data_IF_031087790266
#
_entry.id   IF_031087790266
#
_cell.length_a   1.000
_cell.length_b   1.000
_cell.length_c   1.000
_cell.angle_alpha   90.00
_cell.angle_beta   90.00
_cell.angle_gamma   90.00
#
_symmetry.space_group_name_H-M   'P 1'
#
loop_
_entity.id
_entity.type
_entity.pdbx_description
1 polymer ?
#
# COMPACT_ATOMS: atom_id res chain seq x y z
N UNK A 1 -19.80 9.10 14.90
CA UNK A 1 -19.05 8.19 14.06
C UNK A 1 -19.49 8.97 13.13
N UNK A 2 -20.48 8.95 12.42
CA UNK A 2 -20.99 9.60 10.83
C UNK A 2 -20.14 10.48 10.64
N UNK A 3 -20.22 11.26 10.98
CA UNK A 3 -19.21 12.42 10.96
C UNK A 3 -17.96 12.23 10.44
N UNK A 4 -17.11 11.40 11.34
CA UNK A 4 -15.90 11.02 11.04
C UNK A 4 -15.30 10.58 9.36
N UNK A 5 -16.78 9.49 9.35
CA UNK A 5 -16.63 8.60 8.12
C UNK A 5 -17.08 9.39 7.22
N UNK A 6 -17.72 10.41 7.15
CA UNK A 6 -18.42 11.43 5.84
C UNK A 6 -17.21 12.26 5.88
N UNK A 7 -16.89 12.80 6.88
CA UNK A 7 -15.43 14.05 6.45
C UNK A 7 -13.41 13.14 6.04
N UNK A 8 -13.96 12.21 5.95
CA UNK A 8 -12.78 11.54 5.64
C UNK A 8 -13.35 11.03 3.99
N UNK A 9 -14.09 10.92 3.88
CA UNK A 9 -14.46 10.29 2.60
C UNK A 9 -14.21 8.72 2.00
N UNK A 10 -14.68 7.88 3.57
CA UNK A 10 -14.18 6.50 3.38
C UNK A 10 -15.27 5.88 2.16
N UNK A 11 -15.99 6.20 2.08
CA UNK A 11 -17.50 5.68 1.20
C UNK A 11 -16.39 5.38 -0.15
N UNK A 12 -16.10 6.85 -0.66
CA UNK A 12 -15.82 7.28 -2.13
C UNK A 12 -14.19 6.41 -2.07
N UNK A 13 -13.90 6.27 -1.13
CA UNK A 13 -12.21 5.17 -0.71
C UNK A 13 -12.97 3.71 -1.23
N UNK A 14 -13.34 3.52 -0.22
CA UNK A 14 -14.12 2.08 -0.51
C UNK A 14 -14.77 1.66 -1.75
N UNK A 15 -15.37 2.77 -2.32
CA UNK A 15 -15.55 1.97 -3.71
C UNK A 15 -14.36 2.34 -4.73
N UNK A 16 -13.11 3.68 -4.31
CA UNK A 16 -12.60 3.22 -5.20
C UNK A 16 -11.75 1.83 -5.25
N UNK A 17 -11.21 1.32 -3.96
CA UNK A 17 -10.69 0.24 -3.55
C UNK A 17 -11.65 -1.09 -4.14
N UNK A 18 -12.88 -0.89 -4.14
CA UNK A 18 -13.65 -2.33 -4.95
C UNK A 18 -13.51 -2.14 -6.34
N UNK A 19 -13.04 -0.75 -7.33
CA UNK A 19 -13.37 -0.20 -8.53
C UNK A 19 -11.62 -0.94 -8.43
N UNK A 20 -10.83 -1.08 -8.28
CA UNK A 20 -9.06 -1.29 -8.25
C UNK A 20 -9.51 -3.04 -8.41
N UNK A 21 -9.71 -3.91 -7.47
CA UNK A 21 -10.15 -5.16 -6.96
C UNK A 21 -11.04 -6.00 -8.40
N UNK A 22 -11.91 -4.90 -8.69
CA UNK A 22 -12.92 -5.13 -10.28
C UNK A 22 -12.15 -5.17 -11.20
N UNK A 23 -10.91 -4.22 -11.64
CA UNK A 23 -10.07 -3.87 -12.35
C UNK A 23 -9.38 -4.96 -12.53
N UNK A 24 -8.63 -5.96 -12.14
CA UNK A 24 -8.06 -6.72 -11.92
C UNK A 24 -7.63 -7.66 -13.19
N UNK A 25 -8.93 -8.11 -13.44
CA UNK A 25 -8.47 -9.36 -14.83
C UNK A 25 -7.88 -8.15 -15.80
N UNK A 26 -8.39 -7.34 -16.21
CA UNK A 26 -8.53 -6.06 -17.23
C UNK A 26 -6.62 -6.26 -17.22
N UNK A 27 -6.20 -5.71 -16.21
CA UNK A 27 -4.73 -5.01 -15.96
C UNK A 27 -4.34 -6.49 -16.06
N UNK A 28 -4.11 -7.53 -15.31
CA UNK A 28 -3.75 -8.78 -15.53
C UNK A 28 -3.03 -9.17 -17.01
N UNK A 29 -3.29 -8.94 -17.85
CA UNK A 29 -3.12 -8.70 -19.07
C UNK A 29 -2.03 -7.69 -19.42
N UNK A 30 -1.97 -6.49 -18.92
CA UNK A 30 -1.00 -5.64 -19.63
C UNK A 30 0.22 -5.62 -18.74
N UNK A 31 1.27 -5.43 -19.63
CA UNK A 31 2.61 -5.59 -19.50
C UNK A 31 3.29 -4.45 -20.33
N UNK A 32 3.68 -3.09 -18.86
CA UNK A 32 4.78 -2.18 -18.91
C UNK A 32 5.80 -2.64 -19.63
N UNK A 33 6.68 -2.10 -20.61
CA UNK A 33 7.70 -2.00 -20.98
C UNK A 33 8.70 -0.66 -20.66
N UNK A 34 9.60 -1.13 -19.86
CA UNK A 34 10.37 -0.40 -18.92
C UNK A 34 12.03 -0.58 -19.57
N UNK A 35 12.78 0.50 -19.84
CA UNK A 35 14.51 0.42 -19.68
C UNK A 35 14.81 -0.12 -18.64
N UNK A 36 15.38 -1.05 -18.81
CA UNK A 36 16.78 -2.10 -18.19
C UNK A 36 17.95 -1.58 -17.61
N UNK A 37 18.23 -0.94 -16.23
CA UNK A 37 19.64 -0.60 -16.16
C UNK A 37 20.28 -1.48 -15.61
N UNK A 38 19.97 -2.77 -15.37
CA UNK A 38 21.10 -4.08 -15.01
C UNK A 38 21.78 -4.74 -15.91
N UNK A 39 21.81 -4.13 -17.44
CA UNK A 39 22.16 -4.80 -18.30
C UNK A 39 21.38 -6.50 -18.66
N UNK A 40 21.67 -6.44 -20.00
CA UNK A 40 20.67 -7.57 -20.35
C UNK A 40 19.80 -6.80 -21.68
N UNK A 41 18.55 -7.60 -22.14
CA UNK A 41 17.50 -6.90 -22.95
C UNK A 41 17.57 -5.43 -22.55
N UNK A 42 17.07 -4.44 -23.26
CA UNK A 42 17.27 -2.65 -23.43
C UNK A 42 15.73 -2.78 -22.58
N UNK A 43 14.70 -3.67 -22.51
CA UNK A 43 13.24 -3.37 -22.44
C UNK A 43 12.78 -4.73 -21.81
N UNK A 44 12.68 -4.63 -20.34
CA UNK A 44 11.95 -5.20 -19.39
C UNK A 44 10.27 -5.35 -18.78
N UNK A 45 9.86 -6.45 -19.15
CA UNK A 45 8.76 -6.03 -18.68
C UNK A 45 8.16 -6.63 -17.98
N UNK A 46 7.12 -5.31 -16.88
CA UNK A 46 6.53 -5.18 -15.77
C UNK A 46 5.08 -5.52 -15.64
N UNK A 47 5.13 -6.88 -14.88
CA UNK A 47 3.57 -6.50 -14.23
C UNK A 47 2.83 -5.23 -14.40
N UNK A 48 1.42 -4.88 -15.22
CA UNK A 48 0.55 -3.84 -14.68
C UNK A 48 0.28 -3.87 -13.37
N UNK A 49 -0.22 -5.17 -12.86
CA UNK A 49 -0.38 -5.30 -11.28
C UNK A 49 0.41 -4.81 -10.46
N UNK A 50 1.17 -4.17 -10.41
CA UNK A 50 2.15 -3.47 -9.82
C UNK A 50 1.79 -1.97 -9.35
N UNK A 51 1.18 -1.52 -10.20
CA UNK A 51 0.77 0.01 -10.55
C UNK A 51 -0.21 -0.32 -9.97
N UNK A 52 -1.19 -1.06 -10.23
CA UNK A 52 -2.68 -1.16 -9.60
C UNK A 52 -2.49 -1.62 -7.74
N UNK A 53 -1.34 -1.93 -7.62
CA UNK A 53 -1.06 -2.19 -5.96
C UNK A 53 -0.55 -1.50 -5.37
N UNK A 54 -0.49 -0.08 -5.79
CA UNK A 54 0.01 1.27 -5.73
C UNK A 54 -0.94 1.93 -5.08
N UNK A 55 -2.67 1.70 -5.32
CA UNK A 55 -3.40 2.72 -5.79
C UNK A 55 -3.85 2.30 -3.79
N UNK A 56 -3.87 1.49 -3.07
CA UNK A 56 -4.28 1.25 -1.79
C UNK A 56 -3.24 2.27 -0.99
N UNK A 57 -1.90 2.67 -1.16
CA UNK A 57 -1.25 3.17 -0.52
C UNK A 57 -1.21 4.64 -0.61
N UNK A 58 -1.73 5.26 -2.20
CA UNK A 58 -2.27 6.62 -2.35
C UNK A 58 -3.49 7.29 -1.75
N UNK A 59 -4.50 6.32 -2.24
CA UNK A 59 -5.70 6.60 -1.26
C UNK A 59 -5.47 6.67 0.10
N UNK A 60 -4.59 5.61 0.35
CA UNK A 60 -4.51 5.84 2.20
C UNK A 60 -3.23 7.08 2.63
N UNK A 61 -2.42 7.53 1.61
CA UNK A 61 -1.72 8.90 2.10
C UNK A 61 -2.66 9.96 2.28
N UNK A 62 -3.81 9.95 1.03
CA UNK A 62 -4.44 11.33 0.86
C UNK A 62 -5.89 11.01 1.69
N UNK A 63 -6.06 10.11 2.58
CA UNK A 63 -7.31 9.74 3.42
C UNK A 63 -6.14 10.52 4.81
N UNK A 64 -5.38 10.22 4.81
CA UNK A 64 -4.47 10.42 6.44
C UNK A 64 -4.08 12.08 6.25
N UNK A 65 -3.83 12.77 5.01
CA UNK A 65 -3.72 14.30 5.05
C UNK A 65 -4.94 15.20 5.34
N UNK A 66 -6.27 14.30 4.68
CA UNK A 66 -7.47 15.33 5.16
C UNK A 66 -7.93 14.86 6.50
N UNK A 67 -7.40 13.83 6.86
CA UNK A 67 -8.05 13.70 8.25
C UNK A 67 -6.91 14.09 9.57
N UNK A 68 -5.79 15.05 8.87
CA UNK A 68 -4.50 15.42 9.97
C UNK A 68 -5.39 16.72 10.93
N UNK A 69 -6.47 17.20 9.64
CA UNK A 69 -7.30 18.83 10.40
C UNK A 69 -8.17 18.40 11.35
N UNK A 70 -8.78 17.51 11.02
CA UNK A 70 -9.97 16.80 12.07
C UNK A 70 -9.81 16.11 13.09
N UNK A 71 -8.57 15.85 13.24
CA UNK A 71 -7.73 14.55 14.27
C UNK A 71 -7.61 16.21 15.71
N UNK A 72 -6.82 16.90 15.37
CA UNK A 72 -6.77 18.24 16.05
C UNK A 72 -8.17 18.44 16.61
N UNK A 73 -8.96 18.30 16.34
CA UNK A 73 -10.41 18.44 17.13
C UNK A 73 -10.42 17.07 18.14
N UNK A 74 -10.61 16.32 18.20
CA UNK A 74 -11.04 14.93 18.31
C UNK A 74 -9.83 13.67 19.31
N UNK A 75 -9.15 14.66 19.99
CA UNK A 75 -8.00 14.65 20.83
C UNK A 75 -8.62 13.31 21.61
N UNK A 76 -9.77 13.62 21.85
CA UNK A 76 -10.16 12.18 23.43
C UNK A 76 -10.34 10.77 22.64
N UNK A 77 -10.44 10.73 21.69
CA UNK A 77 -11.09 9.11 21.17
C UNK A 77 -9.72 8.39 20.72
N UNK A 78 -9.46 6.86 20.74
CA UNK A 78 -8.84 5.88 20.38
C UNK A 78 -8.21 5.93 18.93
N UNK A 79 -7.81 6.86 18.79
CA UNK A 79 -7.59 6.81 17.03
C UNK A 79 -6.97 5.82 15.89
N UNK A 80 -5.85 4.97 16.98
CA UNK A 80 -5.33 3.43 17.06
C UNK A 80 -6.60 2.68 15.91
N UNK A 81 -7.64 2.72 16.71
CA UNK A 81 -9.19 1.67 16.11
C UNK A 81 -9.72 2.28 14.24
N UNK A 82 -9.26 3.67 14.83
CA UNK A 82 -9.80 4.73 13.62
C UNK A 82 -8.94 4.24 12.63
N UNK A 83 -8.27 4.15 12.88
CA UNK A 83 -6.62 4.02 11.61
C UNK A 83 -6.91 2.61 11.24
N UNK A 84 -6.70 1.73 12.01
CA UNK A 84 -7.58 0.59 11.63
C UNK A 84 -8.46 0.58 10.98
N UNK A 85 -9.40 1.05 10.82
CA UNK A 85 -10.77 1.11 10.67
C UNK A 85 -10.86 1.65 9.18
N UNK A 86 -9.71 2.53 8.59
CA UNK A 86 -9.75 3.08 7.53
C UNK A 86 -8.86 2.14 6.33
N UNK A 87 -7.57 1.32 7.31
CA UNK A 87 -6.64 0.24 6.26
C UNK A 87 -7.97 -0.50 6.20
N UNK A 88 -8.93 -0.99 6.95
CA UNK A 88 -9.59 -2.14 6.75
C UNK A 88 -11.07 -1.30 5.87
N UNK A 89 -11.17 -0.21 5.54
CA UNK A 89 -11.92 0.24 4.73
C UNK A 89 -11.76 0.49 3.22
N UNK A 90 -9.97 0.30 2.89
CA UNK A 90 -9.70 0.23 1.74
C UNK A 90 -9.63 -1.42 1.47
N UNK A 91 -8.88 -2.16 2.27
CA UNK A 91 -8.19 -3.44 2.02
C UNK A 91 -10.26 -4.68 1.77
N UNK A 92 -10.71 -4.19 2.80
CA UNK A 92 -11.55 -5.27 2.63
C UNK A 92 -12.68 -5.06 1.10
N UNK A 93 -13.06 -3.84 1.05
CA UNK A 93 -13.57 -3.52 -0.45
C UNK A 93 -12.41 -4.34 -1.90
N UNK A 94 -11.18 -3.94 -2.07
CA UNK A 94 -10.37 -4.70 -2.98
C UNK A 94 -10.89 -6.15 -3.05
N UNK A 95 -10.65 -6.83 -1.82
CA UNK A 95 -10.57 -8.30 -1.88
C UNK A 95 -12.16 -8.32 -2.19
N UNK A 96 -13.66 -7.87 -1.81
CA UNK A 96 -14.85 -7.48 -2.23
C UNK A 96 -14.81 -7.77 -4.20
N UNK A 97 -14.09 -6.57 -4.41
CA UNK A 97 -14.07 -6.11 -5.93
C UNK A 97 -13.35 -7.38 -6.22
N UNK A 98 -11.89 -7.82 -6.12
CA UNK A 98 -11.08 -9.19 -6.70
C UNK A 98 -12.77 -10.26 -6.63
N UNK A 99 -13.18 -10.63 -5.48
CA UNK A 99 -13.98 -12.45 -5.59
C UNK A 99 -15.00 -11.83 -6.93
N UNK A 100 -15.59 -10.66 -6.64
CA UNK A 100 -17.25 -10.37 -7.70
C UNK A 100 -16.05 -10.42 -9.26
N UNK A 101 -14.76 -10.26 -9.36
CA UNK A 101 -14.76 -9.94 -10.54
C UNK A 101 -14.47 -12.24 -10.83
N UNK A 102 -14.39 -12.52 -10.37
CA UNK A 102 -14.42 -13.92 -10.91
C UNK A 102 -13.19 -13.87 -11.05
N UNK A 103 -12.10 -13.56 -10.56
CA UNK A 103 -10.32 -13.89 -11.53
C UNK A 103 -9.98 -14.35 -9.74
N UNK A 104 -10.60 -14.84 -9.04
CA UNK A 104 -10.16 -16.49 -8.01
C UNK A 104 -8.87 -17.21 -8.49
N UNK A 105 -8.07 -16.58 -8.95
CA UNK A 105 -6.44 -17.41 -8.81
C UNK A 105 -5.41 -16.89 -8.39
N UNK A 106 -4.31 -17.67 -8.28
CA UNK A 106 -3.08 -17.93 -7.40
C UNK A 106 -2.49 -15.84 -7.66
N UNK A 107 -2.94 -15.54 -9.11
CA UNK A 107 -2.53 -13.79 -9.48
C UNK A 107 -3.25 -13.01 -8.87
N UNK A 108 -4.21 -13.02 -8.35
CA UNK A 108 -5.21 -12.31 -6.96
C UNK A 108 -4.12 -12.11 -5.66
N UNK A 109 -3.45 -13.39 -5.09
CA UNK A 109 -2.80 -13.15 -4.35
C UNK A 109 -2.15 -12.32 -4.18
N UNK A 110 -0.86 -12.38 -5.32
CA UNK A 110 -0.28 -11.53 -5.65
C UNK A 110 -0.43 -10.07 -5.27
N UNK A 111 -1.81 -9.47 -5.88
CA UNK A 111 -1.99 -8.50 -5.95
C UNK A 111 -2.06 -7.77 -4.67
N UNK A 112 -2.82 -8.34 -3.38
CA UNK A 112 -2.78 -8.45 -2.17
C UNK A 112 -1.63 -8.55 -1.64
N UNK A 113 -0.87 -9.39 -1.73
CA UNK A 113 0.95 -9.17 -1.39
C UNK A 113 1.54 -7.87 -2.03
N UNK A 114 1.31 -7.70 -2.90
CA UNK A 114 1.94 -6.24 -3.69
C UNK A 114 1.31 -5.04 -2.96
N UNK A 115 0.03 -5.22 -2.69
CA UNK A 115 -0.45 -3.85 -2.30
C UNK A 115 -0.19 -3.93 -0.38
N UNK A 116 -0.38 -4.80 0.13
CA UNK A 116 -0.37 -5.08 1.63
C UNK A 116 1.41 -5.00 2.18
N UNK A 117 2.62 -5.43 1.17
CA UNK A 117 3.76 -4.64 1.15
C UNK A 117 4.09 -3.26 0.89
N UNK A 118 3.21 -2.71 0.11
CA UNK A 118 3.33 -1.62 -0.28
C UNK A 118 2.60 -0.61 0.53
N UNK A 119 1.54 -0.89 1.29
CA UNK A 119 1.01 -0.29 2.16
C UNK A 119 1.52 -0.04 3.30
N UNK A 120 2.71 -1.24 3.90
CA UNK A 120 3.70 -1.47 4.80
C UNK A 120 4.77 -0.02 4.58
N UNK A 121 5.32 0.23 3.54
CA UNK A 121 6.22 0.87 3.04
C UNK A 121 5.71 2.30 3.49
N UNK A 122 4.07 2.61 3.16
CA UNK A 122 3.22 3.95 2.98
C UNK A 122 3.61 4.40 4.72
N UNK A 123 3.25 3.15 5.62
CA UNK A 123 2.80 3.19 7.01
C UNK A 123 4.03 4.09 7.79
N UNK A 124 5.32 2.92 6.86
CA UNK A 124 6.34 3.34 7.34
C UNK A 124 7.17 5.09 6.73
N UNK A 125 6.29 5.36 5.91
CA UNK A 125 6.66 6.63 5.39
C UNK A 125 6.01 7.57 6.18
N UNK A 126 4.51 7.37 6.30
CA UNK A 126 3.88 8.55 7.15
C UNK A 126 4.54 8.77 8.92
N UNK A 127 5.12 7.90 8.69
CA UNK A 127 6.21 8.11 10.12
C UNK A 127 7.38 9.03 10.48
N UNK A 128 7.97 8.96 8.98
CA UNK A 128 9.34 9.64 8.51
C UNK A 128 9.14 11.18 8.05
N UNK A 129 8.35 11.08 7.21
CA UNK A 129 8.08 12.33 6.02
C UNK A 129 6.42 12.76 6.25
N UNK A 130 6.41 14.28 5.74
CA UNK A 130 4.84 14.92 5.72
C UNK A 130 3.72 13.82 5.21
N UNK A 131 2.42 14.02 5.81
CA UNK A 131 1.65 12.78 4.57
C UNK A 131 1.59 12.91 3.10
N UNK A 132 1.69 14.54 2.66
CA UNK A 132 1.49 14.52 1.10
C UNK A 132 2.98 13.73 0.53
N UNK A 133 4.17 13.32 1.28
CA UNK A 133 5.11 12.82 0.16
C UNK A 133 5.13 11.37 0.83
N UNK A 134 4.40 10.55 1.62
CA UNK A 134 4.64 9.78 1.94
C UNK A 134 4.32 8.56 0.99
N UNK A 135 3.74 8.89 0.05
CA UNK A 135 3.46 7.47 -1.14
C UNK A 135 4.52 8.38 -1.89
N UNK A 136 5.00 8.50 -2.25
CA UNK A 136 6.74 8.80 -2.86
C UNK A 136 7.56 7.61 -2.28
N UNK A 137 7.58 7.05 -1.38
CA UNK A 137 8.05 5.82 -0.60
C UNK A 137 7.85 4.36 -1.30
N UNK A 138 6.34 4.27 -1.64
CA UNK A 138 6.13 3.08 -2.30
C UNK A 138 6.42 3.69 -3.84
N UNK A 139 6.31 4.83 -4.42
CA UNK A 139 6.06 4.47 -5.88
C UNK A 139 7.92 4.40 -6.00
N UNK A 140 8.87 5.20 -5.35
CA UNK A 140 10.34 5.08 -5.11
C UNK A 140 10.57 3.32 -5.39
N UNK A 141 10.09 2.61 -4.47
CA UNK A 141 9.91 1.01 -4.42
C UNK A 141 10.12 0.85 -5.37
N UNK A 142 8.95 0.87 -6.00
CA UNK A 142 8.04 0.16 -7.26
C UNK A 142 9.22 0.37 -8.58
N UNK A 143 9.66 2.17 -8.62
CA UNK A 143 10.35 2.43 -9.67
C UNK A 143 11.75 1.46 -9.67
N UNK A 144 12.20 1.89 -8.40
CA UNK A 144 13.58 0.83 -7.75
C UNK A 144 13.25 -0.68 -8.52
N UNK A 145 13.03 -1.38 -8.21
CA UNK A 145 12.33 -2.87 -8.34
C UNK A 145 11.99 -2.58 -10.10
N UNK A 146 11.52 -1.83 -10.53
CA UNK A 146 10.86 -2.12 -12.29
C UNK A 146 12.57 -1.95 -12.93
N UNK A 147 12.88 -0.85 -12.34
CA UNK A 147 15.20 -0.69 -12.72
C UNK A 147 16.02 -1.75 -12.50
N UNK A 148 15.72 -2.18 -11.11
CA UNK A 148 17.21 -3.08 -10.96
C UNK A 148 16.64 -4.39 -10.68
N UNK A 149 15.32 -4.98 -10.56
CA UNK A 149 14.54 -5.68 -10.05
C UNK A 149 15.00 -7.12 -11.07
N UNK A 150 15.61 -7.40 -12.77
CA UNK A 150 15.81 -8.61 -12.79
C UNK A 150 17.27 -8.46 -12.78
N UNK A 151 17.48 -9.81 -12.64
CA UNK A 151 18.76 -10.78 -12.39
C UNK A 151 18.64 -11.87 -13.97
N UNK A 152 19.44 -10.97 -14.87
CA UNK A 152 19.66 -11.74 -16.33
C UNK A 152 20.46 -12.39 -16.05
N UNK A 153 21.12 -12.76 -15.53
CA UNK A 153 22.51 -13.80 -15.09
C UNK A 153 21.58 -15.09 -14.98
N UNK A 154 20.77 -15.12 -14.18
CA UNK A 154 20.40 -16.64 -13.84
C UNK A 154 18.53 -16.63 -14.31
N UNK A 155 18.18 -15.79 -15.50
CA UNK A 155 17.34 -15.53 -16.15
C UNK A 155 15.71 -15.04 -15.18
N UNK A 156 15.76 -14.57 -14.68
CA UNK A 156 14.92 -14.75 -12.99
C UNK A 156 14.66 -13.05 -12.76
N UNK A 157 14.33 -13.11 -11.30
CA UNK A 157 14.01 -11.66 -11.00
C UNK A 157 15.10 -11.76 -9.61
N UNK A 158 15.58 -11.02 -8.94
CA UNK A 158 15.95 -10.58 -7.43
C UNK A 158 15.36 -11.07 -6.81
N UNK A 159 15.25 -11.66 -5.51
CA UNK A 159 14.84 -12.11 -4.18
C UNK A 159 13.91 -11.02 -3.90
N UNK A 160 14.64 -9.67 -3.43
CA UNK A 160 14.04 -8.66 -3.14
C UNK A 160 13.01 -7.43 -4.24
N UNK A 161 13.08 -8.55 -5.24
CA UNK A 161 12.30 -7.82 -6.45
C UNK A 161 10.94 -8.18 -6.29
N UNK A 162 10.70 -9.51 -5.69
CA UNK A 162 9.38 -10.11 -5.76
C UNK A 162 8.04 -9.58 -5.79
N UNK A 163 7.92 -8.25 -6.30
CA UNK A 163 6.89 -7.34 -7.17
C UNK A 163 6.88 -7.76 -8.44
N UNK A 164 8.34 -7.76 -9.11
CA UNK A 164 8.22 -8.50 -10.63
C UNK A 164 7.55 -10.23 -10.91
N UNK A 165 7.70 -10.93 -9.76
CA UNK A 165 7.45 -12.46 -9.64
C UNK A 165 5.86 -12.48 -9.39
N UNK A 166 5.21 -13.26 -10.62
CA UNK A 166 4.25 -13.90 -10.68
C UNK A 166 3.78 -14.61 -9.61
N UNK A 167 5.05 -15.74 -9.04
CA UNK A 167 4.49 -16.70 -8.08
C UNK A 167 4.76 -16.36 -6.59
N UNK A 168 3.93 -16.55 -5.93
CA UNK A 168 3.93 -16.33 -4.40
C UNK A 168 4.53 -17.65 -3.82
N UNK A 169 5.78 -17.33 -3.23
CA UNK A 169 6.64 -18.06 -2.57
C UNK A 169 6.36 -17.54 -1.17
N UNK A 170 6.39 -18.11 -0.32
CA UNK A 170 6.32 -18.43 1.10
C UNK A 170 7.58 -17.47 1.61
N UNK A 171 8.40 -16.48 1.25
CA UNK A 171 9.25 -16.06 1.30
C UNK A 171 8.80 -14.60 0.95
N UNK A 172 8.30 -14.44 0.19
CA UNK A 172 7.55 -13.36 -0.46
C UNK A 172 6.47 -12.72 0.64
N UNK A 173 5.88 -14.33 1.22
CA UNK A 173 4.81 -13.71 2.18
C UNK A 173 5.56 -12.86 3.48
N UNK A 174 6.58 -13.77 4.08
CA UNK A 174 7.11 -13.89 4.96
C UNK A 174 7.65 -12.10 4.90
N UNK A 175 8.17 -11.55 4.02
CA UNK A 175 8.73 -10.10 3.60
C UNK A 175 7.61 -9.17 4.00
N UNK A 176 6.52 -9.54 3.22
CA UNK A 176 5.55 -8.72 2.60
C UNK A 176 4.50 -8.45 4.56
N UNK A 177 4.04 -9.52 5.35
CA UNK A 177 4.22 -9.40 6.30
C UNK A 177 4.68 -8.65 6.96
N UNK A 178 6.22 -8.71 7.45
CA UNK A 178 6.99 -8.65 7.89
C UNK A 178 7.01 -6.82 8.34
N UNK A 179 7.02 -6.51 6.73
CA UNK A 179 6.91 -4.98 6.50
C UNK A 179 5.82 -4.00 6.42
N UNK A 180 4.36 -5.07 6.73
CA UNK A 180 3.38 -4.38 6.92
C UNK A 180 2.96 -4.05 8.35
N UNK A 181 3.60 -5.32 9.15
CA UNK A 181 3.52 -5.82 10.86
C UNK A 181 4.56 -4.16 10.98
N UNK A 182 5.66 -4.16 11.46
CA UNK A 182 6.63 -3.26 11.27
C UNK A 182 6.23 -1.99 11.06
N UNK A 183 5.45 -1.53 9.95
CA UNK A 183 4.93 -0.19 9.58
C UNK A 183 4.00 0.26 10.48
N UNK A 184 2.98 -0.68 10.37
CA UNK A 184 1.74 -0.52 11.23
C UNK A 184 2.24 0.16 12.71
N UNK A 185 3.04 -1.26 13.66
CA UNK A 185 3.51 -0.57 14.97
C UNK A 185 4.18 0.74 14.97
N UNK A 186 5.32 0.84 14.10
CA UNK A 186 5.81 1.99 14.03
C UNK A 186 5.09 3.00 14.18
N UNK A 187 4.09 3.19 13.28
CA UNK A 187 2.93 3.83 13.09
C UNK A 187 2.05 4.37 14.28
N UNK A 188 1.82 3.58 14.69
CA UNK A 188 0.90 3.47 15.53
C UNK A 188 1.57 3.88 16.93
N UNK A 189 3.14 3.37 17.33
CA UNK A 189 3.60 4.19 18.34
C UNK A 189 4.00 5.37 18.42
N UNK A 190 4.42 5.71 17.09
CA UNK A 190 4.88 7.22 17.06
C UNK A 190 3.06 8.35 17.13
N UNK A 191 2.13 7.85 16.60
CA UNK A 191 0.55 8.28 17.12
C UNK A 191 0.41 8.79 18.82
N UNK A 192 0.78 7.29 19.48
CA UNK A 192 0.92 7.81 20.71
C UNK A 192 1.89 8.35 21.39
N UNK A 193 3.16 8.77 21.20
CA UNK A 193 4.41 9.61 21.99
C UNK A 193 3.82 11.00 21.79
N UNK A 194 3.54 11.70 20.31
CA UNK A 194 2.59 12.86 19.96
C UNK A 194 1.44 13.31 20.71
N UNK A 195 0.30 12.11 21.29
CA UNK A 195 -0.45 12.34 22.38
C UNK A 195 -0.07 12.78 23.49
N UNK A 196 1.40 12.05 24.15
CA UNK A 196 1.71 12.45 25.82
C UNK A 196 2.13 13.55 25.64
N UNK A 197 3.00 14.00 24.21
CA UNK A 197 3.56 15.65 24.42
C UNK A 197 2.59 16.77 24.71
N UNK A 198 1.52 16.53 24.05
CA UNK A 198 0.17 17.54 23.76
C UNK A 198 -0.57 17.61 25.19
N UNK A 199 -0.42 16.43 25.95
CA UNK A 199 -1.22 16.61 27.25
C UNK A 199 -0.17 16.63 28.35
N UNK A 200 1.37 16.99 28.27
CA UNK A 200 2.08 17.84 28.60
C UNK A 200 2.00 19.10 29.22
N UNK A 201 1.68 19.45 27.74
CA UNK A 201 1.81 21.30 27.72
C UNK A 201 0.11 21.74 27.72
N UNK A 202 -0.31 21.39 28.11
CA UNK A 202 -1.75 21.63 28.34
C UNK A 202 -2.24 21.48 29.49
N UNK A 203 -1.18 21.05 30.67
CA UNK A 203 -1.46 21.60 32.56
C UNK A 203 0.05 22.62 32.75
#
# INVERSE_FOLDING_TARGET
MRLWIKSRGIGEMALCSFLVGLSTPIILSFQLTLPNLTGGPLFAQVPGTILLSLVPSILYSYLYEKSNLINLILTKRKLWLLELAAILAIVVPMILGVLVSGAFSTLNLELFRDSAFLLGLELVGLTFTAARFASLVPAAWVLVVALFGHDFQRGGFHQWAFLLEQSTTQTSWVITTTTFVLGAAFFVSQRRQKRYEISTYSR
#
